data_IF_763227502255
#
_entry.id   IF_763227502255
#
_cell.length_a   1.000
_cell.length_b   1.000
_cell.length_c   1.000
_cell.angle_alpha   90.00
_cell.angle_beta   90.00
_cell.angle_gamma   90.00
#
_symmetry.space_group_name_H-M   'P 1'
#
loop_
_entity.id
_entity.type
_entity.pdbx_description
1 polymer ?
#
# COMPACT_ATOMS: atom_id res chain seq x y z
N UNK A 1 -29.71 59.41 -32.10
CA UNK A 1 -28.29 59.10 -32.50
C UNK A 1 -28.61 58.45 -33.65
N UNK A 2 -27.13 58.57 -34.18
CA UNK A 2 -26.86 58.48 -35.12
C UNK A 2 -27.02 57.10 -35.65
N UNK A 3 -27.66 56.46 -36.59
CA UNK A 3 -27.48 55.04 -37.02
C UNK A 3 -26.71 54.58 -37.12
N UNK A 4 -26.25 52.76 -36.54
CA UNK A 4 -24.74 52.13 -37.15
C UNK A 4 -25.30 51.83 -38.18
N UNK A 5 -23.69 52.37 -39.10
CA UNK A 5 -23.61 51.65 -40.62
C UNK A 5 -23.20 50.21 -40.40
N UNK A 6 -24.00 49.71 -41.42
CA UNK A 6 -23.99 48.51 -41.76
C UNK A 6 -22.46 47.77 -41.51
N UNK A 7 -21.55 48.17 -41.99
CA UNK A 7 -20.16 48.21 -41.30
C UNK A 7 -19.74 47.87 -40.11
N UNK A 8 -20.15 48.21 -39.09
CA UNK A 8 -20.26 48.29 -38.27
C UNK A 8 -20.89 47.13 -37.01
N UNK A 9 -21.94 46.55 -37.48
CA UNK A 9 -23.07 46.02 -37.49
C UNK A 9 -22.40 44.13 -37.80
N UNK A 10 -21.60 44.33 -38.98
CA UNK A 10 -21.22 43.44 -39.53
C UNK A 10 -20.01 42.84 -38.56
N UNK A 11 -18.94 44.04 -38.45
CA UNK A 11 -17.62 43.86 -37.13
C UNK A 11 -18.53 43.18 -35.89
N UNK A 12 -19.19 43.47 -35.63
CA UNK A 12 -19.62 43.44 -34.10
C UNK A 12 -20.58 41.90 -33.87
N UNK A 13 -21.04 41.55 -35.58
CA UNK A 13 -21.25 39.75 -35.43
C UNK A 13 -20.16 38.70 -35.39
N UNK A 14 -19.10 39.14 -36.55
CA UNK A 14 -17.43 38.96 -36.22
C UNK A 14 -17.03 38.40 -35.20
N UNK A 15 -16.90 39.85 -33.97
CA UNK A 15 -16.65 39.69 -32.72
C UNK A 15 -17.51 38.70 -31.88
N UNK A 16 -18.44 38.83 -31.74
CA UNK A 16 -19.56 37.83 -30.95
C UNK A 16 -19.16 36.60 -31.30
N UNK A 17 -18.97 35.96 -32.43
CA UNK A 17 -19.00 34.81 -32.95
C UNK A 17 -17.63 34.19 -33.21
N UNK A 18 -16.46 34.95 -32.97
CA UNK A 18 -15.42 34.66 -32.40
C UNK A 18 -15.01 34.67 -30.91
N UNK A 19 -15.37 35.46 -29.99
CA UNK A 19 -15.73 35.25 -28.64
C UNK A 19 -15.91 34.27 -28.43
N UNK A 20 -17.44 33.67 -29.02
CA UNK A 20 -18.22 32.85 -28.53
C UNK A 20 -17.49 31.31 -29.07
N UNK A 21 -17.12 31.07 -29.98
CA UNK A 21 -16.30 29.76 -30.53
C UNK A 21 -14.99 29.86 -29.63
N UNK A 22 -14.49 31.07 -28.96
CA UNK A 22 -13.07 30.90 -27.99
C UNK A 22 -13.73 30.11 -26.71
N UNK A 23 -14.97 30.83 -26.53
CA UNK A 23 -15.59 30.24 -24.82
C UNK A 23 -15.71 28.58 -24.81
N UNK A 24 -16.78 28.74 -25.83
CA UNK A 24 -17.00 26.49 -26.53
C UNK A 24 -15.59 25.72 -26.28
N UNK A 25 -14.49 26.47 -27.68
CA UNK A 25 -13.24 25.73 -27.05
C UNK A 25 -12.84 25.68 -26.07
N UNK A 26 -12.57 26.95 -25.26
CA UNK A 26 -11.91 26.46 -23.89
C UNK A 26 -12.62 26.04 -22.54
N UNK A 27 -13.88 26.02 -23.04
CA UNK A 27 -14.90 25.62 -21.75
C UNK A 27 -14.87 23.79 -22.41
N UNK A 28 -14.71 22.86 -23.72
CA UNK A 28 -13.99 22.00 -23.51
C UNK A 28 -13.07 21.35 -23.58
N UNK A 29 -12.03 22.17 -23.94
CA UNK A 29 -10.80 21.15 -23.22
C UNK A 29 -10.59 21.94 -21.56
N UNK A 30 -10.96 22.57 -21.14
CA UNK A 30 -11.20 22.32 -19.44
C UNK A 30 -12.00 21.37 -18.97
N UNK A 31 -13.13 21.27 -19.37
CA UNK A 31 -14.04 19.89 -19.35
C UNK A 31 -13.10 18.71 -19.32
N UNK A 32 -12.51 18.41 -20.90
CA UNK A 32 -12.09 17.71 -21.18
C UNK A 32 -10.81 17.18 -20.02
N UNK A 33 -10.34 17.92 -19.00
CA UNK A 33 -9.00 18.46 -18.61
C UNK A 33 -9.34 17.74 -16.87
N UNK A 34 -10.49 18.41 -16.54
CA UNK A 34 -11.09 18.11 -15.27
C UNK A 34 -11.42 16.68 -15.32
N UNK A 35 -12.07 15.76 -16.70
CA UNK A 35 -12.41 14.52 -16.53
C UNK A 35 -11.17 14.01 -15.95
N UNK A 36 -10.26 14.13 -17.34
CA UNK A 36 -9.25 12.88 -16.99
C UNK A 36 -8.21 13.23 -15.73
N UNK A 37 -7.95 14.49 -15.27
CA UNK A 37 -7.54 14.54 -13.80
C UNK A 37 -8.30 13.65 -12.60
N UNK A 38 -10.11 13.78 -13.02
CA UNK A 38 -10.87 13.55 -11.67
C UNK A 38 -11.01 11.69 -12.13
N UNK A 39 -10.72 10.96 -13.57
CA UNK A 39 -10.63 9.57 -13.89
C UNK A 39 -9.05 8.98 -13.06
N UNK A 40 -8.07 9.79 -13.38
CA UNK A 40 -6.77 9.95 -12.98
C UNK A 40 -6.75 9.93 -11.55
N UNK A 41 -7.29 10.53 -10.72
CA UNK A 41 -7.59 10.53 -9.35
C UNK A 41 -8.40 9.49 -9.09
N UNK A 42 -9.30 8.96 -9.37
CA UNK A 42 -10.17 7.66 -8.82
C UNK A 42 -8.97 6.26 -9.32
N UNK A 43 -8.37 6.43 -10.49
CA UNK A 43 -7.55 5.34 -10.52
C UNK A 43 -6.54 5.02 -9.27
N UNK A 44 -5.72 6.17 -9.03
CA UNK A 44 -4.91 6.02 -8.27
C UNK A 44 -5.34 5.53 -7.01
N UNK A 45 -6.63 6.30 -6.15
CA UNK A 45 -7.32 5.67 -5.07
C UNK A 45 -7.88 4.12 -5.06
N UNK A 46 -7.99 3.88 -6.41
CA UNK A 46 -8.29 2.17 -6.57
C UNK A 46 -7.18 1.82 -6.71
N UNK A 47 -6.36 2.12 -6.56
CA UNK A 47 -4.69 1.46 -7.05
C UNK A 47 -3.88 1.03 -5.61
N UNK A 48 -3.71 2.30 -4.55
CA UNK A 48 -3.65 2.77 -3.26
C UNK A 48 -4.00 1.41 -2.74
N UNK A 49 -6.16 1.69 -2.70
CA UNK A 49 -7.15 0.35 -2.07
C UNK A 49 -6.14 -0.84 -1.77
N UNK A 50 -5.74 -1.31 -3.30
CA UNK A 50 -5.62 -2.60 -3.59
C UNK A 50 -4.01 -2.81 -2.85
N UNK A 51 -3.07 -1.95 -3.00
CA UNK A 51 -2.22 -2.19 -2.31
C UNK A 51 -2.16 -2.62 -1.15
N UNK A 52 -2.80 -1.30 -0.36
CA UNK A 52 -2.89 -1.36 1.44
C UNK A 52 -3.62 -3.18 1.52
N UNK A 53 -4.85 -3.54 0.76
CA UNK A 53 -5.44 -4.80 1.02
C UNK A 53 -4.30 -5.88 1.11
N UNK A 54 -3.48 -5.73 -0.09
CA UNK A 54 -2.68 -6.87 -0.33
C UNK A 54 -1.19 -6.74 1.06
N UNK A 55 -1.17 -5.49 1.39
CA UNK A 55 -0.39 -5.75 2.43
C UNK A 55 -1.03 -5.56 3.69
N UNK A 56 -1.93 -5.67 4.05
CA UNK A 56 -2.87 -5.95 4.98
C UNK A 56 -2.85 -7.63 4.97
N UNK A 57 -3.31 -8.35 3.99
CA UNK A 57 -3.13 -9.64 3.78
C UNK A 57 -1.70 -10.20 4.23
N UNK A 58 -0.49 -9.34 3.45
CA UNK A 58 0.93 -10.12 3.85
C UNK A 58 1.29 -10.01 5.30
N UNK A 59 0.25 -8.82 5.98
CA UNK A 59 0.80 -8.65 7.31
C UNK A 59 0.33 -9.84 8.33
N UNK A 60 -0.94 -9.93 7.63
CA UNK A 60 -1.78 -11.37 8.77
C UNK A 60 -0.81 -12.80 8.32
N UNK A 61 -0.48 -12.87 7.16
CA UNK A 61 0.76 -13.75 6.88
C UNK A 61 1.77 -13.65 7.54
N UNK A 62 2.40 -12.84 8.23
CA UNK A 62 3.54 -12.66 8.47
C UNK A 62 3.37 -12.85 10.10
N UNK A 63 1.91 -12.45 10.76
CA UNK A 63 1.67 -12.66 12.30
C UNK A 63 1.45 -14.71 12.12
N UNK A 64 0.69 -14.78 11.37
CA UNK A 64 0.39 -15.82 11.64
C UNK A 64 1.54 -17.05 11.74
N UNK A 65 2.77 -17.15 10.71
CA UNK A 65 4.00 -17.39 11.08
C UNK A 65 5.19 -16.75 12.16
N UNK A 66 4.87 -15.88 12.50
CA UNK A 66 5.29 -15.46 14.07
C UNK A 66 4.40 -16.21 15.02
N UNK A 67 3.52 -16.32 15.15
CA UNK A 67 2.54 -17.14 15.82
C UNK A 67 2.64 -18.70 15.85
N UNK A 68 2.90 -19.13 14.81
CA UNK A 68 3.51 -20.91 14.43
C UNK A 68 4.96 -20.87 15.05
N UNK A 69 5.77 -20.30 15.29
CA UNK A 69 6.86 -20.19 15.12
C UNK A 69 6.89 -20.04 17.12
N UNK A 70 6.30 -19.17 17.74
CA UNK A 70 6.31 -19.05 19.26
C UNK A 70 5.67 -20.26 19.46
N UNK A 71 4.76 -20.50 18.94
CA UNK A 71 3.71 -22.18 19.75
C UNK A 71 4.81 -23.67 19.36
N UNK A 72 5.39 -23.29 18.15
CA UNK A 72 6.30 -24.70 17.84
C UNK A 72 7.67 -24.37 18.99
N UNK A 73 7.93 -22.95 19.32
CA UNK A 73 9.22 -23.24 20.25
C UNK A 73 8.73 -23.74 21.97
N UNK A 74 7.31 -23.72 22.28
CA UNK A 74 6.97 -24.42 23.13
C UNK A 74 6.91 -25.63 23.62
N UNK A 75 6.94 -26.44 21.96
CA UNK A 75 6.56 -27.59 22.11
C UNK A 75 8.50 -28.92 22.03
N UNK A 76 9.18 -27.66 21.90
CA UNK A 76 10.46 -28.38 21.41
C UNK A 76 10.88 -28.79 22.44
N UNK A 77 11.26 -30.01 22.83
CA UNK A 77 12.25 -31.00 24.05
C UNK A 77 13.35 -29.74 23.81
N UNK A 78 13.77 -28.90 24.91
CA UNK A 78 14.98 -27.71 25.23
C UNK A 78 14.29 -26.82 24.92
N UNK A 79 15.58 -26.03 26.08
CA UNK A 79 15.37 -24.55 26.21
C UNK A 79 15.72 -23.86 24.97
N UNK A 80 14.81 -23.18 24.25
CA UNK A 80 15.46 -22.03 22.60
C UNK A 80 16.19 -20.66 23.03
N UNK A 81 17.09 -20.61 22.42
CA UNK A 81 18.25 -19.71 22.90
C UNK A 81 17.28 -18.59 23.54
N UNK A 82 18.23 -17.64 24.38
CA UNK A 82 17.44 -16.33 24.69
C UNK A 82 17.64 -15.23 24.08
N UNK A 83 18.40 -15.49 22.84
CA UNK A 83 18.32 -13.88 21.72
C UNK A 83 17.82 -14.53 20.97
N UNK A 84 17.10 -15.89 20.58
CA UNK A 84 15.95 -16.38 19.73
C UNK A 84 14.76 -15.79 20.14
N UNK A 85 14.77 -15.85 21.22
CA UNK A 85 13.04 -15.31 21.85
C UNK A 85 13.03 -13.71 21.90
N UNK A 86 14.24 -13.28 22.29
CA UNK A 86 14.38 -11.61 22.11
C UNK A 86 14.19 -11.09 21.17
N UNK A 87 14.61 -11.83 19.97
CA UNK A 87 14.64 -11.24 18.75
C UNK A 87 13.02 -11.31 17.64
N UNK A 88 12.36 -12.87 18.24
CA UNK A 88 11.34 -12.71 17.67
C UNK A 88 10.00 -11.53 18.36
N UNK A 89 10.67 -11.79 19.73
CA UNK A 89 9.91 -10.57 20.65
C UNK A 89 9.79 -9.22 20.02
N UNK A 90 11.34 -8.74 19.43
CA UNK A 90 11.41 -7.94 18.83
C UNK A 90 10.24 -7.60 17.62
N UNK A 91 10.51 -8.23 16.49
CA UNK A 91 10.12 -9.05 15.33
C UNK A 91 8.24 -8.91 15.09
N UNK A 92 7.57 -9.26 16.88
CA UNK A 92 6.44 -9.17 16.59
C UNK A 92 5.73 -7.70 17.25
N UNK A 93 6.58 -7.13 17.80
CA UNK A 93 6.49 -6.03 18.59
C UNK A 93 5.88 -4.63 16.99
N UNK A 94 7.08 -4.64 15.95
CA UNK A 94 7.27 -4.53 14.87
C UNK A 94 5.98 -4.69 13.85
N UNK A 95 5.44 -5.81 14.14
CA UNK A 95 4.56 -6.18 13.23
C UNK A 95 3.21 -5.73 14.28
N UNK A 96 3.27 -5.72 15.33
CA UNK A 96 1.88 -4.96 15.84
C UNK A 96 1.85 -3.37 15.66
N UNK A 97 3.02 -2.56 15.55
CA UNK A 97 3.17 -1.68 14.83
C UNK A 97 3.17 -1.28 13.73
N UNK A 98 2.82 -2.33 12.40
CA UNK A 98 2.60 -2.30 11.28
C UNK A 98 1.23 -2.86 11.66
N UNK A 99 0.60 -3.65 12.60
CA UNK A 99 -0.86 -3.61 12.35
C UNK A 99 -1.63 -2.40 12.75
N UNK A 100 -1.22 -1.39 13.45
CA UNK A 100 -1.77 -0.28 14.15
C UNK A 100 -1.79 0.86 12.93
N UNK A 101 -0.69 0.45 12.10
CA UNK A 101 -0.32 1.90 10.83
C UNK A 101 -1.67 1.76 10.04
N UNK A 102 -1.58 0.36 9.66
CA UNK A 102 -2.59 -0.17 8.50
C UNK A 102 -4.20 0.87 8.91
N UNK A 103 -4.70 0.70 9.75
CA UNK A 103 -6.00 1.46 9.82
C UNK A 103 -5.76 3.19 9.44
N UNK A 104 -4.60 3.80 10.18
CA UNK A 104 -4.20 5.21 9.39
C UNK A 104 -3.94 5.43 8.41
N UNK A 105 -3.82 4.25 7.36
CA UNK A 105 -3.89 4.50 5.42
C UNK A 105 -4.94 4.55 4.94
N UNK A 106 -6.20 3.86 6.03
CA UNK A 106 -6.98 3.77 5.65
C UNK A 106 -8.14 5.08 5.58
N UNK A 107 -7.50 5.44 6.99
CA UNK A 107 -8.17 7.34 6.83
C UNK A 107 -7.38 8.60 5.82
N UNK A 108 -5.94 7.79 5.64
CA UNK A 108 -5.83 8.98 4.42
C UNK A 108 -6.61 8.80 3.14
N UNK A 109 -6.55 7.37 2.55
CA UNK A 109 -7.32 6.95 1.56
C UNK A 109 -8.55 7.65 1.16
N UNK A 110 -9.56 7.57 2.87
CA UNK A 110 -11.15 7.63 2.65
C UNK A 110 -11.51 9.91 3.06
N UNK A 111 -10.03 10.26 3.28
CA UNK A 111 -9.82 11.55 3.16
C UNK A 111 -9.05 11.97 1.71
N UNK A 112 -9.00 11.16 0.84
CA UNK A 112 -8.64 11.74 -0.35
C UNK A 112 -6.81 12.20 -0.55
N UNK A 113 -6.43 11.92 0.87
CA UNK A 113 -4.88 12.20 0.95
C UNK A 113 -3.80 11.81 -0.22
N UNK A 114 -4.18 10.95 -1.20
CA UNK A 114 -2.99 10.65 -2.00
C UNK A 114 -2.11 10.29 -2.11
N UNK A 115 -1.02 11.63 -1.64
CA UNK A 115 0.09 11.78 -1.52
C UNK A 115 0.58 10.86 -0.72
N UNK A 116 -0.13 11.32 0.76
CA UNK A 116 0.09 11.01 2.11
C UNK A 116 -0.29 9.33 2.08
N UNK A 117 -1.32 8.93 1.87
CA UNK A 117 -1.30 7.53 1.82
C UNK A 117 -0.39 6.71 0.94
N UNK A 118 0.27 7.23 -0.05
CA UNK A 118 1.53 6.45 -1.02
C UNK A 118 2.10 6.35 -0.29
N UNK A 119 2.67 7.60 0.39
CA UNK A 119 3.96 7.82 1.38
C UNK A 119 4.10 6.64 2.79
N UNK A 120 2.77 6.68 3.11
CA UNK A 120 2.24 5.33 4.06
C UNK A 120 2.44 3.74 3.70
N UNK A 121 2.08 3.80 2.60
CA UNK A 121 2.17 2.32 2.29
C UNK A 121 3.62 2.05 1.70
N UNK A 122 4.21 2.96 1.16
CA UNK A 122 5.74 2.91 0.72
C UNK A 122 6.31 2.55 2.17
N UNK A 123 6.28 3.23 3.33
CA UNK A 123 7.06 2.86 4.28
C UNK A 123 6.44 1.88 5.23
N UNK A 124 5.11 1.15 5.30
CA UNK A 124 4.80 -0.22 5.78
C UNK A 124 4.74 -1.11 5.21
N UNK A 125 5.28 -1.30 3.78
CA UNK A 125 6.50 -2.10 3.00
C UNK A 125 7.91 -2.01 2.74
N UNK A 126 8.26 -1.24 3.37
CA UNK A 126 9.58 -1.29 3.77
C UNK A 126 9.50 -1.94 4.90
N UNK A 127 8.90 -1.80 6.34
CA UNK A 127 8.93 -2.53 6.93
C UNK A 127 8.34 -3.97 7.15
N UNK A 128 7.69 -4.36 6.18
CA UNK A 128 7.02 -5.43 6.11
C UNK A 128 8.46 -6.69 5.74
N UNK A 129 8.62 -5.80 4.49
CA UNK A 129 9.72 -6.52 4.29
C UNK A 129 10.87 -6.91 5.12
N UNK A 130 11.57 -5.60 5.92
CA UNK A 130 11.92 -5.60 7.19
C UNK A 130 12.21 -7.36 7.97
N UNK A 131 11.15 -7.08 8.44
CA UNK A 131 10.53 -8.04 9.38
C UNK A 131 10.38 -9.13 8.68
N UNK A 132 9.90 -9.17 7.25
CA UNK A 132 9.78 -11.02 7.04
C UNK A 132 11.30 -11.12 6.52
N UNK A 133 12.38 -10.44 6.40
CA UNK A 133 13.79 -11.00 6.52
C UNK A 133 13.90 -11.36 7.59
N UNK A 134 13.92 -10.79 8.90
CA UNK A 134 14.03 -10.91 10.25
C UNK A 134 13.08 -12.26 11.20
N UNK A 135 11.93 -12.63 10.66
CA UNK A 135 11.42 -13.77 10.69
C UNK A 135 12.11 -15.05 9.75
N UNK A 136 12.44 -14.73 8.94
CA UNK A 136 13.11 -15.99 7.97
C UNK A 136 14.70 -16.08 8.64
N UNK A 137 15.55 -15.29 9.20
CA UNK A 137 16.57 -14.93 9.46
C UNK A 137 16.26 -16.11 11.29
N UNK A 138 15.01 -15.49 12.24
CA UNK A 138 15.06 -16.03 13.46
C UNK A 138 14.94 -17.77 13.08
N UNK A 139 13.98 -17.68 12.34
CA UNK A 139 13.61 -19.44 11.71
C UNK A 139 14.59 -19.92 11.44
N UNK A 140 16.04 -19.56 10.35
CA UNK A 140 16.88 -20.25 9.92
C UNK A 140 18.35 -20.17 11.52
N UNK A 141 18.15 -19.58 12.34
CA UNK A 141 18.68 -19.70 13.26
C UNK A 141 18.70 -20.89 14.24
N UNK A 142 17.15 -20.77 14.68
CA UNK A 142 16.67 -22.37 15.45
C UNK A 142 16.57 -23.67 14.38
N UNK A 143 17.35 -24.24 13.44
CA UNK A 143 16.73 -25.48 12.69
C UNK A 143 15.84 -26.45 13.43
N UNK A 144 15.96 -26.84 14.96
CA UNK A 144 15.25 -27.57 15.95
C UNK A 144 13.49 -27.28 15.44
N UNK A 145 13.15 -26.02 15.07
CA UNK A 145 12.07 -25.17 14.74
C UNK A 145 11.57 -25.33 13.34
N UNK A 146 12.20 -26.09 12.39
CA UNK A 146 12.18 -26.43 10.98
C UNK A 146 11.30 -27.95 11.12
N UNK A 147 12.02 -28.51 12.47
CA UNK A 147 11.63 -30.19 12.27
C UNK A 147 12.56 -30.94 11.48
N UNK A 148 13.68 -31.65 11.76
CA UNK A 148 14.06 -32.84 11.00
C UNK A 148 13.59 -33.89 10.61
N UNK A 149 12.59 -34.02 9.69
CA UNK A 149 12.05 -35.07 9.23
C UNK A 149 13.15 -36.16 8.47
N UNK A 150 14.53 -36.04 9.10
CA UNK A 150 15.61 -36.70 8.83
C UNK A 150 16.20 -37.29 10.10
N UNK A 151 15.60 -37.20 11.77
CA UNK A 151 15.68 -37.65 12.56
C UNK A 151 15.18 -38.98 13.57
N UNK A 152 14.90 -40.26 12.07
CA UNK A 152 14.50 -41.65 12.01
C UNK A 152 14.82 -42.06 10.32
N UNK A 153 15.51 -42.90 10.45
CA UNK A 153 15.67 -44.20 11.20
C UNK A 153 17.16 -44.79 10.75
N UNK A 154 18.13 -44.35 11.55
CA UNK A 154 19.46 -45.01 11.59
C UNK A 154 19.81 -45.53 12.42
N UNK A 155 19.22 -46.38 13.39
CA UNK A 155 19.64 -47.42 14.74
C UNK A 155 18.97 -48.45 14.83
N UNK A 156 18.92 -49.69 13.86
CA UNK A 156 18.88 -50.42 13.91
C UNK A 156 19.67 -51.82 13.67
N UNK A 157 21.21 -51.02 13.56
CA UNK A 157 22.22 -52.56 13.25
C UNK A 157 22.43 -53.21 14.86
N UNK A 158 21.59 -54.10 15.25
CA UNK A 158 22.40 -55.34 15.72
C UNK A 158 21.65 -56.52 15.72
#
# INVERSE_FOLDING_TARGET
>A
MPPLTPAAIEMLWWLCFTTLSILIGSGYVVRRLTLHFHAEHIRQLTDLQLYKNRLQTVTSEMLSQANEMDQKSKYIQGNVSSDWSNNLGIACNELVQLGETLPLIDQLLERKKIKAAREGIARSCRMASKISRELHDIRLAEPKLLGDKNSGTKNQQS
#
